data_IF_457855063572
#
_entry.id   IF_457855063572
#
_cell.length_a   1.000
_cell.length_b   1.000
_cell.length_c   1.000
_cell.angle_alpha   90.00
_cell.angle_beta   90.00
_cell.angle_gamma   90.00
#
_symmetry.space_group_name_H-M   'P 1'
#
loop_
_entity.id
_entity.type
_entity.pdbx_description
1 polymer ?
#
# COMPACT_ATOMS: atom_id res chain seq x y z
N UNK A 1 -12.86 -16.15 -11.59
CA UNK A 1 -12.96 -15.15 -12.51
C UNK A 1 -13.36 -13.71 -11.26
N UNK A 2 -14.23 -14.34 -10.34
CA UNK A 2 -14.69 -12.87 -9.04
C UNK A 2 -13.24 -12.72 -8.30
N UNK A 3 -12.19 -13.96 -8.04
CA UNK A 3 -11.60 -13.93 -7.05
C UNK A 3 -10.41 -12.87 -7.54
N UNK A 4 -9.94 -13.46 -9.17
CA UNK A 4 -9.41 -12.11 -9.77
C UNK A 4 -9.41 -10.68 -9.62
N UNK A 5 -10.41 -10.07 -9.59
CA UNK A 5 -11.02 -9.04 -9.86
C UNK A 5 -11.01 -8.54 -8.58
N UNK A 6 -11.48 -9.27 -7.35
CA UNK A 6 -10.89 -8.87 -5.72
C UNK A 6 -9.61 -8.42 -5.51
N UNK A 7 -8.98 -9.26 -6.12
CA UNK A 7 -7.16 -9.44 -6.19
C UNK A 7 -6.60 -8.17 -6.81
N UNK A 8 -7.43 -7.66 -8.49
CA UNK A 8 -6.61 -6.27 -8.83
C UNK A 8 -7.58 -5.00 -8.07
N UNK A 9 -8.62 -4.91 -7.28
CA UNK A 9 -8.66 -4.21 -6.58
C UNK A 9 -7.72 -4.27 -5.51
N UNK A 10 -7.50 -5.16 -4.36
CA UNK A 10 -6.49 -5.13 -3.81
C UNK A 10 -4.71 -4.56 -4.32
N UNK A 11 -4.74 -5.40 -5.77
CA UNK A 11 -3.64 -4.25 -6.09
C UNK A 11 -3.49 -2.85 -6.26
N UNK A 12 -4.55 -2.79 -7.09
CA UNK A 12 -4.97 -0.94 -7.32
C UNK A 12 -4.78 -0.17 -5.71
N UNK A 13 -5.07 -0.54 -4.76
CA UNK A 13 -5.01 0.41 -3.43
C UNK A 13 -4.05 -0.01 -3.24
N UNK A 14 -3.14 -1.32 -3.53
CA UNK A 14 -2.02 -1.25 -2.68
C UNK A 14 -0.56 -0.03 -3.38
N UNK A 15 -0.93 -0.13 -4.67
CA UNK A 15 0.01 0.20 -5.70
C UNK A 15 -0.32 1.78 -5.32
N UNK A 16 -1.80 2.66 -5.23
CA UNK A 16 -1.50 4.15 -4.84
C UNK A 16 -1.26 4.49 -3.19
N UNK A 17 -1.34 3.32 -1.96
CA UNK A 17 -0.56 3.98 -0.67
C UNK A 17 0.75 3.33 -1.47
N UNK A 18 1.62 2.91 -2.03
CA UNK A 18 2.75 2.56 -2.13
C UNK A 18 3.39 3.67 -2.84
N UNK A 19 2.23 4.40 -4.00
CA UNK A 19 3.10 5.78 -4.79
C UNK A 19 3.37 6.87 -3.48
N UNK A 20 2.28 6.93 -2.62
CA UNK A 20 2.14 8.05 -2.07
C UNK A 20 3.42 7.58 -0.54
N UNK A 21 3.77 6.58 -0.12
CA UNK A 21 4.82 6.64 0.41
C UNK A 21 6.02 6.85 0.03
N UNK A 22 5.61 6.30 -1.31
CA UNK A 22 7.46 6.78 -2.20
C UNK A 22 7.49 7.89 -2.42
N UNK A 23 6.60 9.09 -2.61
CA UNK A 23 6.57 10.37 -2.86
C UNK A 23 6.45 11.66 -1.63
N UNK A 24 6.41 11.07 -0.18
CA UNK A 24 6.67 11.52 0.85
C UNK A 24 8.20 10.97 1.42
N UNK A 25 8.50 10.14 0.77
CA UNK A 25 10.79 9.88 0.84
C UNK A 25 11.71 10.75 0.54
N UNK A 26 10.69 12.07 -0.59
CA UNK A 26 11.44 12.92 -0.85
C UNK A 26 11.61 14.13 0.38
N UNK A 27 10.78 13.77 1.30
CA UNK A 27 11.12 14.70 2.28
C UNK A 27 12.06 14.14 2.94
N UNK A 28 12.58 13.43 3.46
CA UNK A 28 13.94 12.79 3.53
C UNK A 28 14.88 13.66 3.47
N UNK A 29 15.48 13.63 2.06
CA UNK A 29 16.30 14.32 1.73
C UNK A 29 16.14 16.16 1.70
N UNK A 30 14.80 16.57 1.85
CA UNK A 30 14.68 17.75 2.13
C UNK A 30 14.82 18.33 3.95
N UNK A 31 15.59 17.28 4.04
CA UNK A 31 15.87 17.93 5.74
C UNK A 31 14.89 17.15 6.60
N UNK A 32 14.10 16.18 6.54
CA UNK A 32 13.41 15.43 7.40
C UNK A 32 13.76 14.17 8.24
N UNK A 33 13.99 14.37 9.28
CA UNK A 33 14.72 13.08 9.84
C UNK A 33 13.94 11.76 9.69
N UNK A 34 14.38 10.35 9.86
CA UNK A 34 13.31 9.12 9.06
C UNK A 34 12.73 8.86 10.25
N UNK A 35 12.90 8.95 11.68
CA UNK A 35 11.56 9.29 12.87
C UNK A 35 10.56 10.03 12.36
N UNK A 36 10.79 11.32 11.88
CA UNK A 36 9.60 12.51 11.67
C UNK A 36 9.32 11.69 10.52
N UNK A 37 9.53 11.31 9.55
CA UNK A 37 8.63 10.49 7.96
C UNK A 37 8.02 9.80 8.70
N UNK A 38 8.24 8.71 9.57
CA UNK A 38 7.33 7.43 9.76
C UNK A 38 6.12 8.48 10.62
N UNK A 39 6.57 9.04 11.11
CA UNK A 39 5.11 9.60 12.35
C UNK A 39 4.24 10.26 11.32
N UNK A 40 4.76 11.06 10.15
CA UNK A 40 4.12 11.46 9.08
C UNK A 40 3.58 10.91 8.17
N UNK A 41 3.46 9.56 7.96
CA UNK A 41 2.77 8.61 7.01
C UNK A 41 1.94 8.48 8.19
N UNK A 42 2.09 7.75 9.34
CA UNK A 42 1.11 6.94 10.02
C UNK A 42 0.07 7.78 10.36
N UNK A 43 0.18 9.17 10.32
CA UNK A 43 -0.85 10.27 10.25
C UNK A 43 -1.44 10.76 9.08
N UNK A 44 -1.18 9.82 7.87
CA UNK A 44 -1.83 9.83 6.69
C UNK A 44 -2.75 8.86 6.16
N UNK A 45 -3.74 8.82 5.82
CA UNK A 45 -4.77 7.62 5.51
C UNK A 45 -4.46 6.60 4.18
N UNK A 46 -3.80 7.83 3.51
CA UNK A 46 -3.50 7.67 1.98
C UNK A 46 -2.85 6.18 2.21
N UNK A 47 -1.51 6.17 3.17
CA UNK A 47 -0.58 5.21 3.53
C UNK A 47 -1.32 4.04 3.88
N UNK A 48 -2.47 4.08 4.44
CA UNK A 48 -3.72 3.11 5.35
C UNK A 48 -3.90 2.13 3.85
N UNK A 49 -3.94 2.56 2.58
CA UNK A 49 -4.41 1.78 1.44
C UNK A 49 -3.26 1.10 1.23
N UNK A 50 -1.78 0.98 1.77
CA UNK A 50 -1.13 -0.27 0.97
C UNK A 50 -1.24 -1.30 2.17
N UNK A 51 -1.61 -1.12 3.06
CA UNK A 51 -1.05 -2.64 4.15
C UNK A 51 -2.77 -3.06 3.82
N UNK A 52 -3.47 -2.11 3.47
CA UNK A 52 -4.97 -3.03 3.31
C UNK A 52 -5.14 -3.32 1.71
N UNK A 53 -4.79 -2.94 0.95
CA UNK A 53 -4.64 -3.46 -0.29
C UNK A 53 -3.61 -5.02 -0.35
N UNK A 54 -2.58 -5.02 0.58
CA UNK A 54 -1.72 -6.18 0.90
C UNK A 54 -2.72 -7.15 1.34
N UNK A 55 -3.45 -6.78 2.83
CA UNK A 55 -4.19 -7.97 2.86
C UNK A 55 -5.23 -8.42 2.18
N UNK A 56 -5.73 -7.73 1.36
CA UNK A 56 -7.02 -8.16 0.44
C UNK A 56 -6.38 -8.95 -0.84
N UNK A 57 -5.10 -8.70 -0.87
CA UNK A 57 -4.40 -9.77 -2.07
C UNK A 57 -3.92 -11.20 -1.23
N UNK A 58 -3.62 -11.03 -0.21
CA UNK A 58 -3.02 -12.40 0.80
C UNK A 58 -3.97 -12.76 1.29
N UNK A 59 -5.50 -12.64 1.28
CA UNK A 59 -6.84 -13.27 1.73
C UNK A 59 -7.39 -13.89 0.18
N UNK A 60 -6.96 -13.02 -1.00
CA UNK A 60 -7.45 -13.38 -2.02
C UNK A 60 -6.29 -14.43 -2.71
N UNK A 61 -5.45 -14.70 -2.51
CA UNK A 61 -4.02 -15.32 -3.48
C UNK A 61 -4.16 -17.13 -2.98
N UNK A 62 -5.09 -17.07 -2.06
CA UNK A 62 -5.20 -18.72 -1.55
C UNK A 62 -6.49 -19.05 -2.48
N UNK A 63 -7.05 -18.64 -2.78
CA UNK A 63 -8.34 -18.56 -3.77
C UNK A 63 -8.29 -18.71 -5.13
N UNK A 64 -7.16 -18.04 -5.51
CA UNK A 64 -6.86 -18.23 -6.78
C UNK A 64 -6.18 -19.96 -7.24
N UNK A 65 -6.46 -20.31 -8.28
CA UNK A 65 -6.97 -21.20 -8.76
C UNK A 65 -5.45 -21.41 -9.86
N UNK A 66 -4.39 -21.32 -9.06
CA UNK A 66 -3.13 -22.10 -9.47
C UNK A 66 -3.12 -23.12 -10.01
N UNK A 67 -3.12 -23.65 -11.53
CA UNK A 67 -3.07 -24.48 -11.63
C UNK A 67 -0.96 -25.19 -12.42
#
# INVERSE_FOLDING_TARGET
MIYLLIFLIGFGLAVSGGVSIILYLNFIPAGLNWHDYLTFIQGRIECYFLPIGLIIMIATINKLPVK
#
